data_IF_703886846027
#
_entry.id   IF_703886846027
#
_cell.length_a   1.000
_cell.length_b   1.000
_cell.length_c   1.000
_cell.angle_alpha   90.00
_cell.angle_beta   90.00
_cell.angle_gamma   90.00
#
_symmetry.space_group_name_H-M   'P 1'
#
loop_
_entity.id
_entity.type
_entity.pdbx_description
1 polymer ?
#
# COMPACT_ATOMS: atom_id res chain seq x y z
N UNK A 1 5.16 0.82 -15.17
CA UNK A 1 3.45 1.23 -14.99
C UNK A 1 3.02 0.98 -13.45
N UNK A 2 2.64 1.35 -13.09
CA UNK A 2 1.89 0.86 -11.65
C UNK A 2 0.55 1.19 -12.18
N UNK A 3 -0.07 -0.29 -11.51
CA UNK A 3 -1.62 -0.08 -11.04
C UNK A 3 -1.82 -0.26 -9.67
N UNK A 4 -3.51 0.66 -9.17
CA UNK A 4 -3.59 -0.22 -7.99
C UNK A 4 -4.38 -1.20 -8.02
N UNK A 5 -3.96 -2.22 -6.86
CA UNK A 5 -4.48 -4.11 -6.81
C UNK A 5 -6.11 -3.38 -6.54
N UNK A 6 -6.53 -2.07 -6.17
CA UNK A 6 -8.28 -2.21 -5.66
C UNK A 6 -9.53 -1.61 -6.63
N UNK A 7 -8.85 -0.83 -7.49
CA UNK A 7 -9.54 -0.08 -8.61
C UNK A 7 -9.02 0.14 -9.65
N UNK A 8 -7.73 -0.58 -10.08
CA UNK A 8 -6.89 -0.01 -11.76
C UNK A 8 -6.19 0.77 -11.95
N UNK A 9 -6.62 2.42 -10.70
CA UNK A 9 -6.42 3.49 -11.05
C UNK A 9 -4.59 3.54 -11.65
N UNK A 10 -4.08 4.19 -12.43
CA UNK A 10 -2.52 4.65 -12.95
C UNK A 10 -2.25 5.92 -13.18
N UNK A 11 -1.23 6.81 -12.14
CA UNK A 11 -1.58 7.50 -12.19
C UNK A 11 -0.83 8.30 -13.40
N UNK A 12 0.54 8.00 -14.08
CA UNK A 12 0.33 8.38 -15.46
C UNK A 12 -0.52 8.04 -16.35
N UNK A 13 -1.69 7.21 -16.98
CA UNK A 13 -2.65 7.13 -17.61
C UNK A 13 -3.88 8.39 -17.15
N UNK A 14 -3.73 9.11 -15.91
CA UNK A 14 -4.66 9.97 -15.78
C UNK A 14 -3.58 11.96 -15.38
N UNK A 15 -2.44 11.23 -15.47
CA UNK A 15 -1.66 12.70 -15.15
C UNK A 15 -0.46 12.90 -16.06
N UNK A 16 -0.06 11.71 -16.88
CA UNK A 16 1.02 12.10 -17.60
C UNK A 16 2.23 11.90 -16.98
N UNK A 17 3.28 12.51 -16.96
CA UNK A 17 4.47 12.83 -16.35
C UNK A 17 4.99 12.71 -14.65
N UNK A 18 3.29 14.00 -15.03
CA UNK A 18 3.75 14.47 -13.11
C UNK A 18 2.82 12.82 -12.12
N UNK A 19 2.54 11.94 -13.03
CA UNK A 19 2.05 10.31 -12.05
C UNK A 19 3.04 9.26 -12.52
N UNK A 20 4.18 9.56 -13.28
CA UNK A 20 4.99 8.73 -13.53
C UNK A 20 5.99 7.67 -12.44
N UNK A 21 5.66 6.32 -12.26
CA UNK A 21 6.24 5.78 -11.23
C UNK A 21 5.82 5.95 -9.61
N UNK A 22 4.50 6.81 -9.79
CA UNK A 22 4.00 7.16 -8.89
C UNK A 22 3.11 6.35 -7.94
N UNK A 23 3.06 5.80 -6.85
CA UNK A 23 1.75 4.64 -6.41
C UNK A 23 2.06 4.63 -4.96
N UNK A 24 1.13 4.44 -4.26
CA UNK A 24 1.09 4.35 -2.46
C UNK A 24 1.50 2.63 -2.34
N UNK A 25 2.13 2.18 -1.02
CA UNK A 25 2.43 0.92 -0.53
C UNK A 25 1.79 1.02 0.68
N UNK A 26 0.60 0.10 0.70
CA UNK A 26 0.09 -0.29 1.95
C UNK A 26 -0.18 -1.75 2.65
N UNK A 27 0.46 -1.70 3.61
CA UNK A 27 0.48 -2.87 4.52
C UNK A 27 -0.73 -3.19 4.73
N UNK A 28 -1.09 -4.99 4.66
CA UNK A 28 -2.07 -5.64 4.84
C UNK A 28 -2.29 -5.92 6.11
N UNK A 29 -1.56 -6.23 6.59
CA UNK A 29 -1.16 -6.42 7.91
C UNK A 29 -0.59 -5.55 8.77
N UNK A 30 -0.83 -4.50 9.85
CA UNK A 30 0.08 -3.21 10.22
C UNK A 30 1.16 -3.67 10.69
N UNK A 31 2.14 -3.24 11.14
CA UNK A 31 3.99 -3.33 11.58
C UNK A 31 3.73 -3.71 12.39
N UNK A 32 2.70 -3.16 13.37
CA UNK A 32 2.93 -3.26 14.98
C UNK A 32 2.44 -4.67 15.24
N UNK A 33 2.16 -5.26 14.68
CA UNK A 33 1.21 -6.98 14.84
C UNK A 33 2.36 -8.16 14.17
N UNK A 34 3.88 -7.85 13.94
CA UNK A 34 4.76 -8.45 13.79
C UNK A 34 5.28 -8.63 15.06
N UNK A 35 5.99 -10.26 15.07
CA UNK A 35 6.11 -10.90 16.46
C UNK A 35 7.47 -11.25 15.96
N UNK A 36 8.39 -10.47 15.91
CA UNK A 36 9.73 -11.02 14.66
C UNK A 36 10.96 -10.06 15.47
N UNK A 37 11.75 -10.88 16.04
CA UNK A 37 12.93 -10.45 16.87
C UNK A 37 14.24 -10.12 15.61
N UNK A 38 14.20 -11.15 14.43
CA UNK A 38 15.42 -10.68 13.59
C UNK A 38 14.71 -9.95 12.52
N UNK A 39 15.58 -9.04 12.49
CA UNK A 39 15.16 -7.79 11.68
C UNK A 39 15.06 -8.07 10.35
N UNK A 40 15.65 -8.98 9.98
CA UNK A 40 16.25 -9.32 8.34
C UNK A 40 14.68 -10.24 7.98
N UNK A 41 14.11 -11.15 9.16
CA UNK A 41 12.97 -11.48 9.32
C UNK A 41 12.03 -10.87 8.81
N UNK A 42 11.86 -9.81 9.66
CA UNK A 42 10.88 -9.30 10.05
C UNK A 42 10.77 -8.11 9.10
N UNK A 43 12.01 -7.31 7.92
CA UNK A 43 11.72 -7.11 6.34
C UNK A 43 10.97 -8.02 5.67
N UNK A 44 11.75 -8.71 5.48
CA UNK A 44 10.64 -9.97 4.43
C UNK A 44 9.77 -10.55 4.88
N UNK A 45 9.69 -10.31 6.26
CA UNK A 45 8.27 -10.90 6.48
C UNK A 45 6.91 -9.18 6.13
N UNK A 46 7.37 -8.49 6.39
CA UNK A 46 6.49 -6.94 5.80
C UNK A 46 6.42 -6.71 4.22
N UNK A 47 7.60 -6.78 3.65
CA UNK A 47 7.90 -6.68 2.37
C UNK A 47 6.56 -7.94 1.45
N UNK A 48 6.20 -8.90 2.25
CA UNK A 48 4.85 -9.89 1.63
C UNK A 48 3.74 -9.45 1.44
N UNK A 49 3.53 -8.19 2.84
CA UNK A 49 2.16 -7.92 3.33
C UNK A 49 2.30 -6.61 2.71
N UNK A 50 2.51 -6.28 1.35
CA UNK A 50 2.19 -4.90 0.61
C UNK A 50 1.97 -4.99 -0.24
N UNK A 51 0.88 -3.92 -0.43
CA UNK A 51 0.14 -3.82 -1.59
C UNK A 51 -0.06 -2.80 -2.30
N UNK A 52 -0.03 -2.41 -3.96
CA UNK A 52 0.36 -1.18 -4.15
C UNK A 52 -1.50 -0.61 -4.07
N UNK A 53 -1.60 0.50 -4.29
CA UNK A 53 -2.55 1.16 -3.87
C UNK A 53 -2.87 2.68 -4.46
N UNK A 54 -3.68 3.24 -5.09
CA UNK A 54 -3.79 4.71 -5.67
C UNK A 54 -4.20 5.56 -4.18
N UNK A 55 -4.07 6.56 -4.43
CA UNK A 55 -4.06 7.47 -2.99
C UNK A 55 -5.53 7.84 -3.06
N UNK A 56 -6.70 7.52 -3.35
CA UNK A 56 -8.13 7.39 -3.02
C UNK A 56 -8.55 6.28 -2.57
N UNK A 57 -7.95 4.91 -3.13
CA UNK A 57 -8.44 3.72 -2.11
C UNK A 57 -7.54 3.83 -0.73
N UNK A 58 -6.33 4.20 -0.34
CA UNK A 58 -5.90 4.32 0.59
C UNK A 58 -6.69 5.20 1.56
N UNK A 59 -6.96 6.21 1.41
CA UNK A 59 -7.69 7.07 2.01
C UNK A 59 -9.26 6.33 2.47
N UNK A 60 -9.52 5.72 1.68
CA UNK A 60 -10.71 4.91 1.96
C UNK A 60 -10.45 3.99 3.05
N UNK A 61 -8.88 3.20 2.65
CA UNK A 61 -8.72 2.07 3.84
C UNK A 61 -8.74 2.43 4.89
N UNK A 62 -8.30 3.57 5.02
CA UNK A 62 -8.23 4.33 6.45
C UNK A 62 -8.98 5.64 6.82
N UNK A 63 -10.50 5.31 5.88
CA UNK A 63 -10.97 6.33 6.40
C UNK A 63 -11.48 6.54 7.83
N UNK A 64 -11.53 5.11 8.46
CA UNK A 64 -11.99 4.99 10.00
C UNK A 64 -10.90 4.49 10.67
N UNK A 65 -9.89 5.91 11.08
CA UNK A 65 -8.96 5.61 11.98
C UNK A 65 -8.86 4.09 12.91
N UNK A 66 -9.86 3.85 13.69
CA UNK A 66 -10.26 2.76 14.52
C UNK A 66 -10.66 1.26 14.07
N UNK A 67 -10.83 1.35 12.38
CA UNK A 67 -11.18 0.40 12.16
C UNK A 67 -10.88 -0.08 10.53
N UNK A 68 -9.76 0.59 9.93
CA UNK A 68 -8.91 0.48 8.65
C UNK A 68 -9.51 -1.36 8.27
N UNK A 69 -10.07 -1.01 6.74
CA UNK A 69 -10.52 -2.04 6.15
C UNK A 69 -8.74 -2.39 5.33
N UNK A 70 -8.31 -3.22 5.77
CA UNK A 70 -7.33 -4.01 5.56
C UNK A 70 -7.07 -5.29 4.66
#
# INVERSE_FOLDING_TARGET
>A
MFHSSVCSFDFYEVYGERGRGYIEIHHQKPIFQYEEQDIGKFIENALQNVIPVCSNCHRMIHREKNAPIT
#
